data_IF_330748608162
#
_entry.id   IF_330748608162
#
_cell.length_a   1.000
_cell.length_b   1.000
_cell.length_c   1.000
_cell.angle_alpha   90.00
_cell.angle_beta   90.00
_cell.angle_gamma   90.00
#
_symmetry.space_group_name_H-M   'P 1'
#
loop_
_entity.id
_entity.type
_entity.pdbx_description
1 polymer ?
#
# COMPACT_ATOMS: atom_id res chain seq x y z
N UNK A 1 -14.67 -3.00 -14.93
CA UNK A 1 -14.56 -3.11 -13.33
C UNK A 1 -12.85 -3.62 -13.61
N UNK A 2 -11.94 -2.93 -12.83
CA UNK A 2 -10.42 -3.06 -12.90
C UNK A 2 -9.67 -3.65 -12.19
N UNK A 3 -9.23 -5.09 -12.58
CA UNK A 3 -8.60 -6.06 -11.89
C UNK A 3 -7.18 -5.83 -11.63
N UNK A 4 -6.76 -4.49 -11.99
CA UNK A 4 -5.28 -4.24 -11.64
C UNK A 4 -4.64 -4.18 -10.34
N UNK A 5 -3.67 -4.88 -9.89
CA UNK A 5 -3.43 -5.13 -8.55
C UNK A 5 -2.23 -4.30 -8.45
N UNK A 6 -2.41 -2.99 -7.39
CA UNK A 6 -1.30 -1.89 -7.23
C UNK A 6 -0.67 -2.06 -5.93
N UNK A 7 0.66 -2.46 -5.66
CA UNK A 7 1.38 -2.77 -4.75
C UNK A 7 1.67 -1.31 -3.71
N UNK A 8 1.58 -0.41 -2.85
CA UNK A 8 2.02 0.37 -2.60
C UNK A 8 3.24 0.14 -1.71
N UNK A 9 4.60 0.41 -1.69
CA UNK A 9 5.31 0.03 -0.38
C UNK A 9 5.54 1.74 0.07
N UNK A 10 5.84 1.07 1.81
CA UNK A 10 5.78 1.96 2.70
C UNK A 10 4.20 2.59 2.99
N UNK A 11 4.12 2.64 4.54
CA UNK A 11 2.55 2.81 4.79
C UNK A 11 2.53 4.12 5.74
N UNK A 12 3.68 5.08 5.48
CA UNK A 12 3.11 6.52 5.88
C UNK A 12 2.18 7.02 5.98
N UNK A 13 2.08 8.72 6.07
CA UNK A 13 0.87 9.21 5.30
C UNK A 13 1.08 9.46 3.70
N UNK A 14 2.25 9.69 3.21
CA UNK A 14 1.98 9.65 1.38
C UNK A 14 1.78 7.81 1.18
N UNK A 15 1.74 7.27 1.78
CA UNK A 15 1.86 5.60 1.47
C UNK A 15 0.20 5.17 1.31
N UNK A 16 -0.06 5.64 2.67
CA UNK A 16 -1.89 5.27 2.82
C UNK A 16 -2.45 6.52 1.65
N UNK A 17 -1.74 7.90 2.05
CA UNK A 17 -3.21 8.34 0.94
C UNK A 17 -2.63 7.86 -0.35
N UNK A 18 -1.88 7.33 -1.14
CA UNK A 18 -1.43 7.02 -2.30
C UNK A 18 -2.48 5.40 -2.54
N UNK A 19 -2.74 4.83 -1.42
CA UNK A 19 -3.64 3.80 -1.57
C UNK A 19 -4.79 3.61 -1.84
N UNK A 20 -5.26 4.64 -0.68
CA UNK A 20 -6.48 5.08 -0.72
C UNK A 20 -6.90 5.68 -2.39
N UNK A 21 -6.17 6.52 -2.59
CA UNK A 21 -6.22 6.76 -3.75
C UNK A 21 -6.35 6.13 -5.31
N UNK A 22 -5.37 5.22 -5.38
CA UNK A 22 -5.54 4.48 -6.22
C UNK A 22 -6.69 3.72 -6.19
N UNK A 23 -7.35 2.92 -4.44
CA UNK A 23 -8.49 2.51 -4.51
C UNK A 23 -9.68 3.21 -5.01
N UNK A 24 -10.11 4.35 -5.02
CA UNK A 24 -10.75 4.96 -5.42
C UNK A 24 -11.20 5.23 -6.74
N UNK A 25 -9.32 4.75 -7.62
CA UNK A 25 -10.16 4.95 -8.99
C UNK A 25 -10.16 3.25 -9.51
N UNK A 26 -10.49 2.81 -8.59
CA UNK A 26 -11.00 1.24 -8.78
C UNK A 26 -10.45 0.03 -8.79
N UNK A 27 -8.84 0.08 -8.60
CA UNK A 27 -7.54 -0.50 -8.61
C UNK A 27 -7.96 -1.46 -7.37
N UNK A 28 -7.09 -2.74 -7.24
CA UNK A 28 -7.32 -3.54 -6.15
C UNK A 28 -5.64 -2.99 -5.66
N UNK A 29 -5.64 -2.85 -3.93
CA UNK A 29 -4.31 -2.47 -3.52
C UNK A 29 -3.77 -3.13 -2.60
N UNK A 30 -2.98 -3.21 -2.12
CA UNK A 30 -2.47 -3.63 -1.41
C UNK A 30 -0.90 -2.90 -0.77
N UNK A 31 -1.23 -2.58 0.51
CA UNK A 31 -0.06 -1.93 1.06
C UNK A 31 0.73 -2.98 1.86
N UNK A 32 2.45 -2.43 1.75
CA UNK A 32 3.52 -3.29 2.35
C UNK A 32 4.33 -2.67 2.68
N UNK A 33 4.56 -2.89 4.69
CA UNK A 33 5.86 -1.69 4.64
C UNK A 33 6.86 -2.78 5.86
N UNK A 34 7.93 -2.46 5.80
CA UNK A 34 8.99 -2.78 6.36
C UNK A 34 8.95 -3.02 7.83
N UNK A 35 8.46 -1.79 8.14
CA UNK A 35 8.35 -1.68 9.38
C UNK A 35 6.90 -1.78 9.90
N UNK A 36 7.05 -0.98 11.30
CA UNK A 36 5.19 -0.93 11.57
C UNK A 36 4.27 0.27 11.54
N UNK A 37 3.52 -0.09 11.27
CA UNK A 37 2.38 0.86 10.87
C UNK A 37 2.05 1.58 12.24
N UNK A 38 1.76 2.98 11.93
CA UNK A 38 1.33 3.62 13.09
C UNK A 38 -0.11 3.36 13.06
N UNK A 39 -0.66 3.31 14.22
CA UNK A 39 -1.84 2.90 14.32
C UNK A 39 -3.14 3.63 14.15
N UNK A 40 -2.86 4.63 13.75
CA UNK A 40 -4.06 6.19 12.72
C UNK A 40 -3.97 5.10 11.42
N UNK A 41 -3.01 4.88 10.84
CA UNK A 41 -2.99 4.61 9.53
C UNK A 41 -3.04 3.12 9.55
N UNK A 42 -2.81 2.39 10.50
CA UNK A 42 -4.08 0.58 10.40
C UNK A 42 -4.92 0.85 10.66
N UNK A 43 -5.24 1.85 11.14
CA UNK A 43 -7.01 2.21 11.24
C UNK A 43 -7.37 2.24 10.01
N UNK A 44 -6.89 3.06 9.10
CA UNK A 44 -7.26 4.44 8.09
C UNK A 44 -8.10 2.98 7.27
N UNK A 45 -6.51 2.11 7.21
CA UNK A 45 -6.50 1.06 6.09
C UNK A 45 -7.69 0.16 5.84
N UNK A 46 -7.42 -0.23 7.12
CA UNK A 46 -8.61 -1.33 7.48
C UNK A 46 -10.07 -0.65 7.54
N UNK A 47 -10.53 0.64 7.51
CA UNK A 47 -11.89 1.60 7.34
C UNK A 47 -12.16 1.26 5.50
N UNK A 48 -10.94 1.04 5.23
CA UNK A 48 -11.25 1.31 3.35
C UNK A 48 -11.36 0.13 3.07
N UNK A 49 -11.02 -0.65 3.67
CA UNK A 49 -10.78 -2.17 3.22
C UNK A 49 -9.72 -2.24 2.64
N UNK A 50 -8.76 -1.75 2.76
CA UNK A 50 -7.62 -2.07 1.80
C UNK A 50 -6.54 -2.98 2.73
N UNK A 51 -6.15 -4.15 2.18
CA UNK A 51 -5.11 -5.02 2.83
C UNK A 51 -4.00 -4.66 2.60
N UNK A 52 -3.10 -4.76 3.73
CA UNK A 52 -1.84 -4.54 4.54
C UNK A 52 -0.96 -5.27 4.81
N UNK A 53 0.27 -5.14 5.21
CA UNK A 53 1.19 -6.23 5.49
C UNK A 53 2.36 -5.16 6.69
N UNK A 54 2.90 -5.50 7.62
CA UNK A 54 4.03 -4.94 8.42
C UNK A 54 5.09 -5.78 8.97
N UNK A 55 6.42 -5.30 9.43
CA UNK A 55 7.23 -5.69 9.39
C UNK A 55 7.80 -6.92 8.46
N UNK A 56 7.83 -6.23 6.74
CA UNK A 56 8.48 -6.85 5.84
C UNK A 56 7.48 -7.30 4.53
N UNK A 57 8.23 -7.43 3.67
CA UNK A 57 7.29 -7.78 2.29
C UNK A 57 7.33 -8.98 1.78
N UNK A 58 6.30 -9.43 2.02
CA UNK A 58 5.95 -10.50 1.18
C UNK A 58 6.21 -10.33 -0.40
N UNK A 59 7.68 -11.05 -0.75
CA UNK A 59 8.10 -11.29 -2.54
C UNK A 59 6.86 -11.47 -3.08
N UNK A 60 5.98 -12.06 -2.92
CA UNK A 60 5.14 -12.83 -4.23
C UNK A 60 4.28 -12.10 -4.36
N UNK A 61 3.70 -11.22 -3.48
CA UNK A 61 2.31 -10.28 -3.70
C UNK A 61 3.19 -9.36 -4.38
N UNK A 62 4.07 -9.38 -4.24
CA UNK A 62 4.79 -7.57 -5.23
C UNK A 62 5.20 -7.95 -5.79
N UNK A 63 5.35 -9.88 -6.65
CA UNK A 63 5.68 -10.03 -8.17
C UNK A 63 4.38 -9.59 -8.56
N UNK A 64 3.07 -10.34 -8.28
CA UNK A 64 2.15 -10.35 -8.52
C UNK A 64 1.13 -9.08 -9.21
N UNK A 65 2.19 -8.08 -8.13
CA UNK A 65 1.59 -6.42 -8.50
C UNK A 65 1.76 -6.33 -10.10
N UNK A 66 0.50 -5.82 -10.75
CA UNK A 66 0.84 -5.16 -12.12
C UNK A 66 1.44 -3.44 -12.22
N UNK A 67 1.24 -3.29 -10.91
CA UNK A 67 2.00 -1.76 -10.58
C UNK A 67 2.65 -1.97 -9.17
N UNK A 68 4.08 -1.47 -9.17
CA UNK A 68 4.67 -1.02 -7.70
C UNK A 68 4.79 0.09 -7.87
N UNK A 69 3.83 1.11 -6.34
CA UNK A 69 4.29 2.26 -6.11
C UNK A 69 5.16 2.68 -5.21
N UNK A 70 5.94 2.89 -5.06
CA UNK A 70 6.57 3.50 -3.71
C UNK A 70 6.47 5.00 -3.12
N UNK A 71 6.30 4.78 -2.06
CA UNK A 71 5.65 5.98 -1.09
C UNK A 71 6.58 7.70 -1.75
N UNK A 72 6.51 8.47 -1.64
CA UNK A 72 6.90 9.71 -2.04
C UNK A 72 7.84 9.83 -0.68
N UNK A 73 7.79 9.20 0.25
CA UNK A 73 8.62 9.61 1.69
C UNK A 73 9.41 8.96 2.24
N UNK A 74 9.79 7.86 0.87
CA UNK A 74 11.03 6.98 0.97
C UNK A 74 12.04 7.43 -0.06
N UNK A 75 13.29 8.08 0.98
CA UNK A 75 14.52 8.70 0.01
C UNK A 75 14.48 8.13 -0.95
N UNK A 76 15.13 8.25 -1.94
CA UNK A 76 15.48 7.87 -3.12
C UNK A 76 17.07 8.34 -3.60
N UNK A 77 17.26 7.29 -2.51
CA UNK A 77 19.37 7.95 -2.67
C UNK A 77 19.73 6.56 -4.00
#
# INVERSE_FOLDING_TARGET
MNEKLIVVLGGGESGVGSAILAQKVGFNVFLSDNGSLKDKYRDTLKSHNINFEENGHTEERILMADEVVKSPGIPDI
#
